data_IF_008871904897
#
_entry.id   IF_008871904897
#
_cell.length_a   1.000
_cell.length_b   1.000
_cell.length_c   1.000
_cell.angle_alpha   90.00
_cell.angle_beta   90.00
_cell.angle_gamma   90.00
#
_symmetry.space_group_name_H-M   'P 1'
#
loop_
_entity.id
_entity.type
_entity.pdbx_description
1 polymer ?
#
# COMPACT_ATOMS: atom_id res chain seq x y z
N UNK A 1 12.35 23.88 -6.44
CA UNK A 1 12.20 23.04 -6.14
C UNK A 1 10.97 22.26 -7.10
N UNK A 2 11.85 20.69 -7.91
CA UNK A 2 11.29 20.32 -9.21
C UNK A 2 9.78 19.58 -8.25
N UNK A 3 8.47 19.94 -8.80
CA UNK A 3 7.25 18.96 -8.60
C UNK A 3 7.79 17.93 -9.55
N UNK A 4 7.68 16.77 -8.74
CA UNK A 4 8.12 15.31 -9.37
C UNK A 4 5.89 15.27 -9.50
N UNK A 5 6.02 14.91 -10.89
CA UNK A 5 4.79 15.17 -11.89
C UNK A 5 4.25 13.50 -11.52
N UNK A 6 2.99 13.11 -10.34
CA UNK A 6 2.80 11.99 -10.15
C UNK A 6 2.03 11.78 -11.11
N UNK A 7 2.04 10.55 -12.12
CA UNK A 7 2.02 10.00 -13.41
C UNK A 7 1.18 8.71 -12.39
N UNK A 8 -0.46 8.91 -12.61
CA UNK A 8 -0.97 7.89 -12.16
C UNK A 8 -1.19 6.49 -12.94
N UNK A 9 -1.24 5.19 -12.71
CA UNK A 9 -0.81 4.16 -13.58
C UNK A 9 -2.41 3.73 -14.09
N UNK A 10 -3.19 2.73 -14.71
CA UNK A 10 -3.68 2.34 -14.93
C UNK A 10 -4.89 2.10 -13.59
N UNK A 11 -4.38 1.04 -13.35
CA UNK A 11 -4.53 0.60 -12.07
C UNK A 11 -4.19 0.97 -10.42
N UNK A 12 -4.70 1.83 -9.69
CA UNK A 12 -5.06 2.32 -8.80
C UNK A 12 -5.28 1.61 -7.43
N UNK A 13 -4.45 0.65 -6.62
CA UNK A 13 -5.43 0.23 -5.80
C UNK A 13 -5.69 0.51 -4.50
N UNK A 14 -6.59 0.45 -3.62
CA UNK A 14 -6.95 0.77 -2.45
C UNK A 14 -6.61 -0.46 -1.58
N UNK A 15 -6.00 -0.60 -1.03
CA UNK A 15 -6.10 -1.68 -0.12
C UNK A 15 -6.78 -1.75 1.42
N UNK A 16 -7.79 -2.01 1.80
CA UNK A 16 -8.56 -1.26 3.16
C UNK A 16 -8.56 -2.79 4.13
N UNK A 17 -7.69 -2.66 4.65
CA UNK A 17 -7.75 -3.32 6.00
C UNK A 17 -9.21 -4.16 6.37
N UNK A 18 -10.21 -3.01 6.88
CA UNK A 18 -11.35 -3.82 6.81
C UNK A 18 -11.98 -4.81 6.22
N UNK A 19 -11.85 -4.75 5.02
CA UNK A 19 -12.09 -5.73 3.77
C UNK A 19 -11.39 -6.70 3.45
N UNK A 20 -10.11 -6.70 3.64
CA UNK A 20 -9.60 -8.09 3.50
C UNK A 20 -9.76 -9.32 4.73
N UNK A 21 -9.51 -10.50 4.51
CA UNK A 21 -10.13 -11.65 5.74
C UNK A 21 -8.86 -12.54 5.67
N UNK A 22 -7.53 -11.92 4.62
CA UNK A 22 -5.68 -12.51 4.26
C UNK A 22 -4.85 -11.64 4.73
N UNK A 23 -3.77 -12.07 5.24
CA UNK A 23 -2.64 -11.29 5.65
C UNK A 23 -2.54 -10.56 3.98
N UNK A 24 -2.08 -8.80 4.81
CA UNK A 24 -2.12 -7.67 3.84
C UNK A 24 -1.08 -8.04 3.01
N UNK A 25 0.13 -8.93 3.68
CA UNK A 25 1.27 -8.93 2.63
C UNK A 25 1.46 -9.88 1.57
N UNK A 26 0.52 -10.88 1.78
CA UNK A 26 0.16 -12.37 0.88
C UNK A 26 -1.04 -11.38 -0.40
N UNK A 27 -1.64 -10.48 0.70
CA UNK A 27 -2.82 -9.75 -0.64
C UNK A 27 -1.96 -8.77 -1.43
N UNK A 28 -1.10 -8.59 -1.19
CA UNK A 28 -0.39 -7.20 -1.80
C UNK A 28 0.68 -7.63 -2.93
N UNK A 29 1.11 -8.96 -2.03
CA UNK A 29 2.13 -9.00 -3.39
C UNK A 29 0.93 -10.08 -4.69
N UNK A 30 -0.37 -10.68 -4.22
CA UNK A 30 -1.24 -10.99 -5.37
C UNK A 30 -1.25 -10.21 -6.82
N UNK A 31 -1.76 -8.82 -5.75
CA UNK A 31 -2.21 -7.71 -6.62
C UNK A 31 -0.95 -6.97 -7.27
N UNK A 32 0.09 -7.51 -7.18
CA UNK A 32 1.05 -6.60 -7.48
C UNK A 32 1.57 -8.10 -9.08
N UNK A 33 1.49 -8.63 -8.55
CA UNK A 33 1.53 -10.18 -9.36
C UNK A 33 0.97 -10.06 -10.64
N UNK A 34 -0.74 -9.80 -10.21
CA UNK A 34 -1.67 -8.88 -10.91
C UNK A 34 -1.22 -7.86 -11.96
N UNK A 35 -0.69 -7.16 -11.89
CA UNK A 35 -0.19 -6.53 -12.71
C UNK A 35 -0.21 -4.70 -11.87
N UNK A 36 -0.65 -4.29 -10.62
CA UNK A 36 -0.73 -3.27 -9.89
C UNK A 36 0.64 -2.66 -9.91
N UNK A 37 0.59 -1.72 -10.04
CA UNK A 37 1.89 -0.66 -10.28
C UNK A 37 1.62 0.82 -9.30
N UNK A 38 0.65 0.82 -8.27
CA UNK A 38 0.64 1.76 -7.47
C UNK A 38 -0.59 0.95 -6.20
N UNK A 39 -0.17 0.87 -4.77
CA UNK A 39 -1.01 0.64 -3.91
C UNK A 39 -0.90 1.59 -2.83
N UNK A 40 -1.75 1.63 -2.46
CA UNK A 40 -2.31 2.42 -1.18
C UNK A 40 -2.71 2.00 -0.45
N UNK A 41 -2.33 1.90 1.56
CA UNK A 41 -2.66 0.70 2.46
C UNK A 41 -3.59 2.27 3.29
N UNK A 42 -5.04 1.93 3.62
CA UNK A 42 -5.67 1.92 4.24
C UNK A 42 -6.35 1.27 5.81
N UNK A 43 -6.03 1.35 6.75
CA UNK A 43 -6.77 0.92 7.92
C UNK A 43 -6.93 1.83 8.73
N UNK A 44 -8.13 2.62 8.63
CA UNK A 44 -8.83 3.51 9.90
C UNK A 44 -9.19 3.23 11.49
N UNK A 45 -8.99 1.52 11.69
CA UNK A 45 -9.24 0.75 12.48
C UNK A 45 -7.92 0.60 13.58
N UNK A 46 -6.68 0.45 13.01
CA UNK A 46 -5.50 0.03 13.38
C UNK A 46 -4.81 1.49 13.66
N UNK A 47 -4.28 1.60 15.69
CA UNK A 47 -3.51 2.06 16.21
C UNK A 47 -2.15 2.34 15.73
N UNK A 48 -1.70 3.89 16.07
CA UNK A 48 -0.36 4.21 15.33
C UNK A 48 0.82 3.08 14.93
N UNK A 49 0.73 2.53 16.06
CA UNK A 49 1.56 1.35 15.95
C UNK A 49 1.60 0.48 14.93
N UNK A 50 0.30 -0.43 15.22
CA UNK A 50 0.03 -1.14 14.18
C UNK A 50 -0.26 -0.89 12.53
N UNK A 51 -0.70 0.57 12.54
CA UNK A 51 -0.22 1.15 10.71
C UNK A 51 1.12 1.30 10.80
N UNK A 52 2.22 1.70 11.46
CA UNK A 52 3.35 1.52 11.40
C UNK A 52 4.16 0.37 11.21
N UNK A 53 3.82 -0.59 12.33
CA UNK A 53 4.30 -2.27 11.84
C UNK A 53 4.13 -2.97 10.30
N UNK A 54 2.44 -2.63 10.14
CA UNK A 54 2.42 -3.01 8.77
C UNK A 54 2.86 -2.45 7.76
N UNK A 55 2.27 -1.13 7.14
CA UNK A 55 3.35 -0.09 6.55
C UNK A 55 4.88 -0.58 6.39
N UNK A 56 5.47 -0.87 7.41
CA UNK A 56 7.26 -1.02 7.30
C UNK A 56 6.96 -2.39 6.39
N UNK A 57 6.32 -3.76 7.26
CA UNK A 57 6.11 -4.88 6.24
C UNK A 57 5.65 -5.00 4.83
N UNK A 58 4.86 -3.91 4.31
CA UNK A 58 4.35 -4.01 2.98
C UNK A 58 5.31 -2.74 2.25
N UNK A 59 6.15 -2.20 3.02
CA UNK A 59 6.64 -1.31 2.04
C UNK A 59 7.89 -1.93 1.65
N UNK A 60 8.63 -2.77 2.91
CA UNK A 60 9.86 -3.71 2.39
C UNK A 60 9.47 -4.53 1.15
N UNK A 61 8.30 -4.91 1.34
CA UNK A 61 8.03 -6.07 0.14
C UNK A 61 7.77 -5.15 -0.90
N UNK A 62 6.75 -3.94 -1.15
CA UNK A 62 6.99 -3.27 -2.38
C UNK A 62 7.57 -1.84 -3.35
N UNK A 63 8.30 -1.91 -2.19
CA UNK A 63 9.61 -0.72 -2.46
C UNK A 63 10.85 -1.11 -3.84
N UNK A 64 11.30 -2.65 -3.40
CA UNK A 64 12.30 -3.37 -3.76
C UNK A 64 11.89 -3.42 -5.22
N UNK A 65 10.18 -3.90 -5.41
CA UNK A 65 9.53 -3.79 -6.84
C UNK A 65 9.75 -2.93 -7.85
N UNK A 66 9.71 -1.60 -6.96
CA UNK A 66 9.43 -0.50 -7.70
C UNK A 66 8.15 0.12 -7.88
N UNK A 67 7.75 -0.24 -6.41
CA UNK A 67 5.63 -0.29 -6.53
C UNK A 67 5.72 1.00 -5.62
N UNK A 68 5.56 2.44 -6.14
CA UNK A 68 5.18 2.95 -5.85
C UNK A 68 3.85 2.85 -4.37
N UNK A 69 4.10 3.28 -3.11
CA UNK A 69 3.73 2.46 -2.02
C UNK A 69 3.15 4.01 -1.07
N UNK A 70 2.03 3.72 -0.87
CA UNK A 70 1.17 5.38 -0.26
C UNK A 70 0.65 4.47 1.31
N UNK A 71 0.83 5.38 2.28
CA UNK A 71 0.17 5.09 3.29
C UNK A 71 -0.79 5.99 3.70
N UNK A 72 -2.28 6.31 3.99
CA UNK A 72 -2.78 7.03 4.32
C UNK A 72 -3.05 6.45 5.89
N UNK A 73 -2.95 7.94 6.86
CA UNK A 73 -2.94 7.97 8.03
C UNK A 73 -4.17 7.71 8.04
N UNK A 74 -4.60 8.34 9.38
CA UNK A 74 -6.01 8.89 10.17
C UNK A 74 -5.35 10.19 10.75
N UNK A 75 -6.69 11.19 10.28
CA UNK A 75 -6.54 12.80 10.58
C UNK A 75 -7.24 12.44 11.79
#
# INVERSE_FOLDING_TARGET
>A
MSVKRLVLPRLYVILDAALITVPETGFAQKLVNAGVRLLQYRNKRASARELFECSRRLSSLLIPQGIPFIVNDRA
#
